data_IF_674290510445
#
_entry.id   IF_674290510445
#
_cell.length_a   1.000
_cell.length_b   1.000
_cell.length_c   1.000
_cell.angle_alpha   90.00
_cell.angle_beta   90.00
_cell.angle_gamma   90.00
#
_symmetry.space_group_name_H-M   'P 1'
#
loop_
_entity.id
_entity.type
_entity.pdbx_description
1 polymer ?
#
# COMPACT_ATOMS: atom_id res chain seq x y z
N UNK A 1 39.58 -5.39 -5.45
CA UNK A 1 39.74 -6.65 -6.80
C UNK A 1 41.00 -5.61 -7.70
N UNK A 2 40.63 -4.19 -8.07
CA UNK A 2 41.60 -3.67 -8.72
C UNK A 2 42.73 -4.11 -8.56
N UNK A 3 43.23 -4.02 -7.20
CA UNK A 3 44.60 -4.12 -7.19
C UNK A 3 45.53 -5.85 -7.37
N UNK A 4 44.77 -6.52 -7.12
CA UNK A 4 44.59 -7.99 -7.25
C UNK A 4 44.61 -8.70 -8.61
N UNK A 5 43.74 -8.12 -9.75
CA UNK A 5 43.26 -8.13 -11.08
C UNK A 5 44.65 -7.73 -11.93
N UNK A 6 45.47 -6.65 -11.62
CA UNK A 6 46.99 -6.51 -11.75
C UNK A 6 48.30 -7.32 -11.63
N UNK A 7 48.21 -8.15 -10.92
CA UNK A 7 49.14 -9.10 -10.04
C UNK A 7 49.84 -9.92 -10.93
N UNK A 8 49.03 -10.75 -11.64
CA UNK A 8 49.31 -11.78 -13.10
C UNK A 8 48.03 -11.89 -13.70
N UNK A 9 47.85 -12.49 -14.67
CA UNK A 9 46.86 -13.37 -15.87
C UNK A 9 46.68 -14.07 -15.01
N UNK A 10 47.00 -15.19 -14.44
CA UNK A 10 46.45 -16.63 -14.07
C UNK A 10 45.42 -16.39 -12.77
N UNK A 11 45.95 -15.00 -12.01
CA UNK A 11 45.19 -14.80 -10.39
C UNK A 11 43.97 -14.17 -11.16
N UNK A 12 44.20 -13.70 -12.13
CA UNK A 12 42.89 -12.39 -12.51
C UNK A 12 41.93 -13.44 -13.28
N UNK A 13 42.25 -14.35 -14.16
CA UNK A 13 41.53 -15.27 -14.75
C UNK A 13 40.60 -16.10 -13.75
N UNK A 14 41.66 -16.18 -12.76
CA UNK A 14 40.86 -17.28 -11.66
C UNK A 14 39.75 -16.90 -10.69
N UNK A 15 40.03 -15.46 -10.39
CA UNK A 15 39.74 -14.57 -9.40
C UNK A 15 38.16 -13.59 -10.24
N UNK A 16 38.07 -13.26 -11.45
CA UNK A 16 37.14 -12.87 -12.50
C UNK A 16 36.57 -13.93 -13.12
N UNK A 17 36.51 -15.24 -13.16
CA UNK A 17 36.45 -16.15 -13.77
C UNK A 17 34.63 -16.09 -13.61
N UNK A 18 33.62 -16.02 -14.39
CA UNK A 18 31.87 -16.42 -14.61
C UNK A 18 32.26 -16.96 -13.08
N UNK A 19 32.51 -18.44 -13.35
CA UNK A 19 31.81 -19.65 -12.27
C UNK A 19 32.69 -19.01 -11.41
N UNK A 20 33.64 -18.06 -10.98
CA UNK A 20 34.15 -18.15 -9.49
C UNK A 20 33.27 -17.97 -8.18
N UNK A 21 33.61 -18.74 -7.40
CA UNK A 21 32.55 -18.59 -5.70
C UNK A 21 32.91 -17.18 -5.13
N UNK A 22 33.79 -16.09 -5.59
CA UNK A 22 34.08 -15.15 -4.81
C UNK A 22 33.02 -14.78 -5.36
N UNK A 23 32.09 -14.56 -5.84
CA UNK A 23 30.97 -13.29 -6.65
C UNK A 23 30.10 -13.78 -6.23
N UNK A 24 29.63 -15.04 -5.91
CA UNK A 24 28.72 -15.82 -4.61
C UNK A 24 29.32 -14.79 -3.61
N UNK A 25 30.13 -15.21 -2.65
CA UNK A 25 30.61 -14.58 -1.39
C UNK A 25 30.70 -12.99 -1.64
N UNK A 26 30.67 -12.04 -2.40
CA UNK A 26 30.50 -10.80 -2.88
C UNK A 26 28.88 -10.36 -2.97
N UNK A 27 28.39 -11.24 -3.28
CA UNK A 27 26.39 -10.92 -3.04
C UNK A 27 26.36 -11.09 -1.77
N UNK A 28 26.43 -11.82 -1.56
CA UNK A 28 26.19 -12.79 -0.54
C UNK A 28 26.69 -11.35 1.08
N UNK A 29 27.78 -11.15 0.54
CA UNK A 29 28.00 -9.68 1.78
C UNK A 29 26.64 -8.72 1.92
N UNK A 30 26.38 -8.54 0.48
CA UNK A 30 25.78 -7.04 0.83
C UNK A 30 23.94 -7.22 0.15
N UNK A 31 24.02 -8.58 -0.53
CA UNK A 31 22.30 -9.09 -1.18
C UNK A 31 22.03 -10.37 -0.47
N UNK A 32 20.67 -10.63 -0.47
CA UNK A 32 20.45 -12.09 0.13
C UNK A 32 20.18 -12.71 -1.61
N UNK A 33 20.79 -14.22 -1.28
CA UNK A 33 21.30 -14.72 -2.49
C UNK A 33 20.00 -15.64 -2.88
N UNK A 34 18.90 -15.22 -4.11
CA UNK A 34 18.14 -16.35 -4.29
C UNK A 34 18.41 -17.84 -4.76
N UNK A 35 17.32 -18.45 -4.39
CA UNK A 35 17.80 -20.27 -4.44
C UNK A 35 17.94 -20.17 -5.85
N UNK A 36 19.12 -21.29 -6.60
CA UNK A 36 18.96 -21.52 -7.15
C UNK A 36 19.96 -21.18 -8.49
N UNK A 37 21.14 -19.67 -7.95
CA UNK A 37 21.38 -18.72 -8.72
C UNK A 37 23.18 -18.98 -9.10
N UNK A 38 23.58 -19.42 -10.41
CA UNK A 38 24.96 -19.76 -10.50
C UNK A 38 25.76 -18.48 -10.19
N UNK A 39 26.90 -18.61 -10.15
CA UNK A 39 28.14 -17.65 -9.97
C UNK A 39 28.38 -16.63 -10.91
N UNK A 40 28.19 -17.20 -12.28
CA UNK A 40 28.25 -15.91 -13.13
C UNK A 40 26.57 -15.04 -13.23
N UNK A 41 25.44 -15.64 -12.98
CA UNK A 41 24.24 -14.74 -12.61
C UNK A 41 24.86 -13.64 -11.86
N UNK A 42 25.15 -14.34 -10.71
CA UNK A 42 25.40 -13.41 -9.37
C UNK A 42 26.53 -12.04 -9.64
N UNK A 43 27.41 -12.76 -10.91
CA UNK A 43 28.20 -12.20 -10.68
C UNK A 43 28.02 -10.55 -11.74
N UNK A 44 27.60 -11.40 -12.73
CA UNK A 44 26.46 -9.79 -13.47
C UNK A 44 25.69 -8.92 -12.93
N UNK A 45 24.91 -9.64 -12.09
CA UNK A 45 24.13 -8.98 -11.40
C UNK A 45 24.42 -7.77 -9.63
N UNK A 46 25.43 -8.50 -9.37
CA UNK A 46 26.64 -7.54 -8.39
C UNK A 46 27.04 -6.52 -9.27
N UNK A 47 27.79 -6.78 -10.69
CA UNK A 47 28.96 -5.67 -10.93
C UNK A 47 26.96 -5.15 -12.02
N UNK A 48 26.24 -4.96 -12.33
CA UNK A 48 25.32 -3.82 -12.63
C UNK A 48 24.65 -3.60 -11.59
N UNK A 49 24.37 -4.08 -9.99
CA UNK A 49 24.07 -3.10 -9.24
C UNK A 49 25.19 -2.09 -8.79
N UNK A 50 26.39 -2.80 -8.59
CA UNK A 50 27.62 -1.66 -8.13
C UNK A 50 27.53 -0.49 -9.50
N UNK A 51 27.03 -0.71 -10.77
CA UNK A 51 27.26 0.50 -11.91
C UNK A 51 26.30 1.61 -11.50
N UNK A 52 24.93 1.07 -11.10
CA UNK A 52 23.55 1.67 -11.22
C UNK A 52 23.08 1.93 -9.95
N UNK A 53 23.11 1.80 -9.08
CA UNK A 53 22.64 2.50 -7.88
C UNK A 53 23.65 3.02 -7.18
N UNK A 54 24.88 3.37 -7.23
CA UNK A 54 25.31 4.54 -6.82
C UNK A 54 24.78 6.19 -7.79
N UNK A 55 24.19 5.76 -8.85
CA UNK A 55 23.99 7.24 -9.87
C UNK A 55 22.97 7.56 -9.22
N UNK A 56 22.84 9.26 -8.89
CA UNK A 56 22.52 10.25 -8.41
C UNK A 56 21.21 10.15 -9.73
N UNK A 57 19.95 9.82 -9.13
CA UNK A 57 18.46 10.02 -10.47
C UNK A 57 17.88 11.23 -9.63
N UNK A 58 17.62 12.09 -10.83
CA UNK A 58 16.45 13.44 -10.64
C UNK A 58 15.51 12.74 -11.22
N UNK A 59 14.15 12.85 -9.67
CA UNK A 59 12.97 12.52 -10.18
C UNK A 59 12.09 13.42 -10.64
N UNK A 60 12.36 14.90 -10.52
CA UNK A 60 11.92 15.80 -10.72
C UNK A 60 11.73 16.08 -12.22
N UNK A 61 12.71 15.88 -13.34
CA UNK A 61 13.00 15.73 -14.38
C UNK A 61 12.04 14.71 -15.50
N UNK A 62 11.87 14.84 -16.70
CA UNK A 62 11.33 13.81 -17.49
C UNK A 62 12.08 12.56 -17.98
N UNK A 63 11.14 11.47 -17.88
CA UNK A 63 11.44 11.03 -17.85
C UNK A 63 12.77 10.19 -18.95
N UNK A 64 13.88 9.25 -18.00
CA UNK A 64 15.18 9.53 -18.92
C UNK A 64 14.99 7.92 -18.91
N UNK A 65 16.41 7.31 -20.18
CA UNK A 65 16.60 6.05 -19.78
C UNK A 65 17.65 5.76 -18.54
N UNK A 66 17.83 6.50 -18.07
CA UNK A 66 19.19 6.25 -16.84
C UNK A 66 17.94 5.76 -15.52
N UNK A 67 16.92 7.00 -15.28
CA UNK A 67 15.69 6.32 -14.73
C UNK A 67 14.93 5.23 -14.16
N UNK A 68 15.02 5.08 -15.66
CA UNK A 68 14.24 3.67 -16.17
C UNK A 68 15.26 2.46 -15.85
N UNK A 69 16.37 2.71 -16.15
CA UNK A 69 17.35 1.27 -15.68
C UNK A 69 17.72 1.11 -14.13
N UNK A 70 17.69 2.37 -13.53
CA UNK A 70 17.60 2.27 -11.54
C UNK A 70 16.28 1.94 -11.55
N UNK A 71 15.10 2.40 -11.90
CA UNK A 71 13.98 1.76 -11.43
C UNK A 71 13.95 0.38 -11.84
N UNK A 72 14.26 -0.49 -12.60
CA UNK A 72 14.56 -1.64 -13.49
C UNK A 72 15.49 -2.54 -12.00
N UNK A 73 16.32 -1.74 -11.42
CA UNK A 73 17.22 -2.57 -10.50
C UNK A 73 16.62 -2.68 -9.51
N UNK A 74 16.24 -1.49 -9.11
CA UNK A 74 15.46 -1.55 -7.71
C UNK A 74 13.56 -2.38 -7.18
N UNK A 75 13.28 -2.31 -8.93
CA UNK A 75 12.17 -3.39 -9.31
C UNK A 75 12.88 -4.65 -8.64
N UNK A 76 13.44 -5.15 -9.13
CA UNK A 76 14.52 -6.74 -9.11
C UNK A 76 14.57 -7.21 -7.56
N UNK A 77 15.16 -5.90 -7.10
CA UNK A 77 15.88 -5.82 -5.42
C UNK A 77 14.49 -5.98 -4.55
N UNK A 78 13.37 -5.43 -4.90
CA UNK A 78 12.05 -5.35 -4.25
C UNK A 78 11.67 -6.64 -4.26
N UNK A 79 11.36 -7.11 -5.70
CA UNK A 79 10.95 -8.47 -5.67
C UNK A 79 11.77 -9.90 -4.67
N UNK A 80 12.63 -9.45 -4.62
CA UNK A 80 13.91 -10.69 -3.96
C UNK A 80 13.41 -9.95 -2.60
N UNK A 81 13.79 -8.94 -2.15
CA UNK A 81 12.74 -8.71 -0.41
C UNK A 81 11.68 -8.70 -0.45
N UNK A 82 10.61 -9.35 -1.16
CA UNK A 82 9.30 -9.80 -1.01
C UNK A 82 8.73 -10.98 -0.60
N UNK A 83 9.62 -11.66 -1.94
CA UNK A 83 9.32 -13.13 -2.14
C UNK A 83 10.99 -13.76 -1.23
N UNK A 84 11.74 -13.43 -1.42
CA UNK A 84 12.59 -14.72 -0.88
C UNK A 84 12.01 -14.93 0.75
N UNK A 85 12.57 -16.14 1.37
CA UNK A 85 11.92 -16.73 2.20
C UNK A 85 13.42 -16.58 3.67
N UNK A 86 13.45 -15.07 4.06
CA UNK A 86 14.88 -14.71 4.67
C UNK A 86 14.05 -14.26 5.68
N UNK A 87 14.72 -14.08 6.79
CA UNK A 87 14.04 -13.78 8.39
C UNK A 87 14.42 -12.51 7.70
N UNK A 88 12.89 -11.65 8.01
CA UNK A 88 12.59 -10.34 7.84
C UNK A 88 13.69 -9.31 8.50
N UNK A 89 14.00 -9.50 9.74
CA UNK A 89 15.05 -8.43 10.41
C UNK A 89 16.31 -9.07 9.90
N UNK A 90 16.51 -9.52 9.04
CA UNK A 90 17.79 -9.80 8.44
C UNK A 90 18.24 -9.69 6.58
N UNK A 91 17.09 -9.08 6.10
CA UNK A 91 17.18 -9.32 4.51
C UNK A 91 18.21 -7.63 4.68
N UNK A 92 19.77 -8.34 3.70
CA UNK A 92 20.54 -7.76 3.14
C UNK A 92 20.22 -6.52 1.97
N UNK A 93 19.66 -7.38 1.53
CA UNK A 93 18.81 -6.72 0.11
C UNK A 93 17.94 -5.36 0.11
N UNK A 94 16.94 -5.74 1.36
CA UNK A 94 15.94 -4.38 1.94
C UNK A 94 16.47 -3.71 2.53
N UNK A 95 17.81 -3.96 3.46
CA UNK A 95 18.50 -2.70 3.98
C UNK A 95 19.14 -2.06 3.35
N UNK A 96 19.79 -2.66 1.99
CA UNK A 96 20.13 -1.63 0.93
C UNK A 96 19.61 -1.17 -0.25
N UNK A 97 18.43 -1.47 -0.02
CA UNK A 97 17.27 -0.41 -0.49
C UNK A 97 16.73 0.53 0.45
N UNK A 98 16.85 0.47 1.32
CA UNK A 98 16.70 1.62 2.41
C UNK A 98 17.94 2.17 2.59
N UNK A 99 19.01 1.87 2.71
CA UNK A 99 20.42 2.98 2.19
C UNK A 99 20.38 3.77 0.87
N UNK A 100 20.14 2.97 -0.24
CA UNK A 100 20.03 3.84 -1.87
C UNK A 100 18.84 4.82 -1.48
N UNK A 101 17.73 4.46 -0.76
CA UNK A 101 16.52 5.44 -1.23
C UNK A 101 17.23 6.54 -0.10
N UNK A 102 18.05 6.76 1.06
CA UNK A 102 18.00 8.16 1.89
C UNK A 102 18.84 8.94 1.38
N UNK A 103 19.11 9.00 -0.23
CA UNK A 103 20.27 9.61 -0.89
C UNK A 103 19.29 9.65 -2.25
N UNK A 104 17.97 9.47 -2.30
CA UNK A 104 17.00 9.45 -3.22
C UNK A 104 15.67 10.60 -3.06
N UNK A 105 15.21 11.10 -3.85
CA UNK A 105 14.44 11.84 -3.76
C UNK A 105 12.54 11.06 -4.29
N UNK A 106 13.25 9.73 -4.49
CA UNK A 106 12.30 9.14 -4.86
C UNK A 106 10.82 8.94 -5.08
N UNK A 107 10.92 8.80 -3.18
CA UNK A 107 9.86 9.08 -2.19
C UNK A 107 9.11 10.02 -1.77
N UNK A 108 9.73 11.61 -2.57
CA UNK A 108 9.09 12.90 -2.29
C UNK A 108 8.43 13.22 -3.16
N UNK A 109 8.58 12.85 -4.51
CA UNK A 109 7.88 13.44 -5.30
C UNK A 109 7.19 12.26 -6.07
N UNK A 110 5.80 12.22 -5.55
CA UNK A 110 5.12 10.49 -6.57
C UNK A 110 4.60 11.34 -7.47
N UNK A 111 4.19 12.42 -7.80
CA UNK A 111 3.50 13.33 -8.90
C UNK A 111 3.86 13.31 -10.35
N UNK A 112 3.71 12.54 -11.44
CA UNK A 112 4.51 13.16 -12.72
C UNK A 112 3.03 13.09 -13.69
N UNK A 113 2.86 13.73 -15.14
CA UNK A 113 2.37 14.17 -15.72
C UNK A 113 1.99 12.70 -16.44
N UNK A 114 3.07 12.04 -16.46
CA UNK A 114 2.86 10.33 -17.38
C UNK A 114 3.88 9.65 -17.09
N UNK A 115 3.68 9.25 -15.75
CA UNK A 115 4.19 7.94 -14.95
C UNK A 115 4.28 7.05 -15.97
N UNK A 116 5.06 6.13 -15.69
CA UNK A 116 5.52 4.84 -16.57
C UNK A 116 4.93 3.64 -15.30
N UNK A 117 4.07 2.87 -15.92
CA UNK A 117 3.70 1.57 -15.00
C UNK A 117 5.09 1.18 -13.82
N UNK A 118 5.97 0.67 -14.40
CA UNK A 118 7.06 0.59 -13.95
C UNK A 118 7.24 1.82 -12.20
N UNK A 119 7.25 2.82 -12.92
CA UNK A 119 7.72 3.97 -11.87
C UNK A 119 6.07 3.72 -10.95
N UNK A 120 5.10 4.00 -11.40
CA UNK A 120 3.35 3.67 -10.52
C UNK A 120 3.97 2.33 -9.22
N UNK A 121 4.35 1.28 -9.76
CA UNK A 121 4.52 0.30 -9.01
C UNK A 121 5.66 0.34 -8.05
N UNK A 122 6.58 0.23 -8.35
CA UNK A 122 8.01 0.71 -7.53
C UNK A 122 7.80 1.45 -6.28
N UNK A 123 6.75 2.98 -6.76
CA UNK A 123 6.48 3.97 -5.84
C UNK A 123 4.76 2.82 -4.62
N UNK A 124 4.25 2.48 -5.60
CA UNK A 124 3.29 1.79 -4.62
C UNK A 124 4.02 0.77 -3.65
N UNK A 125 4.65 0.04 -3.92
CA UNK A 125 5.60 -1.08 -3.51
C UNK A 125 6.58 -0.75 -2.32
N UNK A 126 6.49 0.61 -2.44
CA UNK A 126 7.68 1.74 -1.16
C UNK A 126 6.48 2.08 -0.38
N UNK A 127 5.15 1.94 -0.27
CA UNK A 127 4.25 2.68 0.59
C UNK A 127 4.87 2.96 2.15
N UNK A 128 5.55 1.68 2.70
CA UNK A 128 5.53 1.62 3.73
C UNK A 128 6.66 2.35 3.91
N UNK A 129 7.84 2.28 3.65
CA UNK A 129 8.77 3.43 3.50
C UNK A 129 8.34 4.61 3.01
N UNK A 130 7.55 4.87 1.82
CA UNK A 130 6.92 6.29 1.69
C UNK A 130 5.89 6.89 3.18
N UNK A 131 5.33 6.04 4.31
CA UNK A 131 4.73 6.73 5.45
C UNK A 131 5.87 6.73 6.75
N UNK A 132 6.87 6.36 6.43
CA UNK A 132 7.83 6.43 7.60
C UNK A 132 7.74 7.70 8.29
N UNK A 133 7.59 8.21 9.86
CA UNK A 133 8.02 8.93 10.15
C UNK A 133 9.02 8.81 11.07
N UNK A 134 10.25 10.11 10.71
CA UNK A 134 11.34 10.73 11.48
C UNK A 134 11.77 9.22 11.78
N UNK A 135 13.10 8.32 10.97
CA UNK A 135 13.06 6.88 11.46
C UNK A 135 14.48 7.36 12.63
N UNK A 136 14.18 6.68 13.89
CA UNK A 136 14.84 6.79 15.00
C UNK A 136 16.46 6.40 15.07
N UNK A 137 17.09 4.98 13.66
CA UNK A 137 17.60 4.85 13.61
C UNK A 137 19.15 5.31 12.28
N UNK A 138 18.60 5.97 11.56
CA UNK A 138 18.97 6.30 10.15
C UNK A 138 18.92 5.59 8.93
N UNK A 139 18.49 4.46 9.43
CA UNK A 139 18.28 3.58 8.55
C UNK A 139 17.32 3.39 7.58
N UNK A 140 16.10 4.06 7.75
CA UNK A 140 15.13 4.34 7.10
C UNK A 140 15.22 5.42 6.32
N UNK A 141 14.56 5.60 4.98
CA UNK A 141 14.63 7.23 4.06
C UNK A 141 14.13 8.21 4.87
N UNK A 142 14.88 9.21 5.72
CA UNK A 142 14.27 10.16 6.02
C UNK A 142 13.01 10.96 4.77
N UNK A 143 11.81 11.33 5.15
CA UNK A 143 11.40 12.09 4.05
C UNK A 143 11.57 13.29 4.39
N UNK A 144 12.59 13.99 3.37
CA UNK A 144 12.56 15.36 3.40
C UNK A 144 12.03 16.58 3.09
N UNK A 145 11.62 15.95 1.59
CA UNK A 145 10.25 17.00 1.05
C UNK A 145 8.84 16.33 1.09
N UNK A 146 8.17 16.30 2.11
CA UNK A 146 6.74 15.46 2.46
C UNK A 146 6.13 16.27 1.69
N UNK A 147 5.28 15.05 1.21
CA UNK A 147 3.82 15.23 0.17
C UNK A 147 3.19 16.47 0.53
N UNK A 148 3.35 17.32 -0.77
CA UNK A 148 2.41 18.62 -0.80
C UNK A 148 0.65 18.43 -1.40
N UNK A 149 0.12 19.81 -1.10
CA UNK A 149 -1.64 19.41 -2.08
C UNK A 149 -1.38 19.33 -3.16
N UNK A 150 -0.13 19.52 -3.95
CA UNK A 150 -0.17 19.96 -5.50
C UNK A 150 -0.03 18.06 -5.80
N UNK A 151 1.53 17.71 -4.86
CA UNK A 151 1.20 15.92 -5.53
C UNK A 151 0.47 14.71 -5.39
N UNK A 152 -0.74 15.63 -5.39
CA UNK A 152 -1.86 14.52 -5.82
C UNK A 152 -3.46 15.15 -6.55
N UNK A 153 -4.30 14.76 -6.73
CA UNK A 153 -6.20 14.83 -7.25
C UNK A 153 -6.87 14.64 -6.14
N UNK A 154 -7.01 15.71 -5.30
CA UNK A 154 -7.76 15.18 -3.98
C UNK A 154 -9.60 14.58 -5.24
N UNK A 155 -9.67 14.90 -6.24
CA UNK A 155 -11.12 14.23 -7.33
C UNK A 155 -11.17 13.36 -7.46
N UNK A 156 -9.59 12.45 -7.74
CA UNK A 156 -9.47 11.32 -8.03
C UNK A 156 -9.65 10.74 -6.89
N UNK A 157 -8.30 11.02 -6.11
CA UNK A 157 -8.82 10.49 -4.47
C UNK A 157 -10.63 10.05 -3.68
N UNK A 158 -11.15 10.66 -3.79
CA UNK A 158 -12.84 10.68 -3.37
C UNK A 158 -13.38 10.07 -4.98
N UNK A 159 -12.83 9.85 -5.93
CA UNK A 159 -14.06 9.42 -6.91
C UNK A 159 -14.61 10.17 -7.05
N UNK A 160 -14.68 12.01 -7.19
CA UNK A 160 -15.46 12.91 -7.14
C UNK A 160 -16.03 12.97 -8.75
N UNK A 161 -17.32 13.74 -8.86
CA UNK A 161 -18.16 13.49 -10.10
C UNK A 161 -18.00 12.11 -11.14
N UNK A 162 -17.30 10.72 -10.76
CA UNK A 162 -17.14 9.52 -11.16
C UNK A 162 -18.65 8.83 -11.09
N UNK A 163 -19.45 7.76 -12.10
CA UNK A 163 -19.90 6.80 -11.33
C UNK A 163 -18.82 5.83 -10.65
N UNK A 164 -19.87 5.43 -9.83
CA UNK A 164 -19.53 4.61 -8.72
C UNK A 164 -19.67 2.78 -9.00
N UNK A 165 -20.55 2.58 -10.34
CA UNK A 165 -20.78 1.37 -11.01
C UNK A 165 -19.81 0.64 -11.60
N UNK A 166 -19.94 -0.70 -10.82
CA UNK A 166 -18.46 -1.14 -11.85
C UNK A 166 -17.43 -1.71 -10.75
N UNK A 167 -16.19 -2.42 -10.89
CA UNK A 167 -15.16 -2.51 -10.54
C UNK A 167 -14.45 -1.21 -10.56
N UNK A 168 -14.29 -0.64 -9.22
CA UNK A 168 -12.81 -0.12 -9.24
C UNK A 168 -11.66 -0.81 -9.24
N UNK A 169 -11.12 -1.96 -9.17
CA UNK A 169 -10.14 -2.50 -9.14
C UNK A 169 -10.33 -3.10 -10.65
N UNK A 170 -9.95 -3.59 -11.53
CA UNK A 170 -9.58 -4.29 -12.84
C UNK A 170 -8.45 -4.82 -13.27
N UNK A 171 -9.11 -6.33 -13.11
CA UNK A 171 -7.97 -6.77 -13.17
C UNK A 171 -7.01 -7.35 -14.15
N UNK A 172 -7.51 -6.97 -15.79
CA UNK A 172 -7.02 -6.63 -16.81
C UNK A 172 -6.28 -4.90 -16.82
N UNK A 173 -6.58 -4.25 -16.53
CA UNK A 173 -6.28 -2.98 -16.16
C UNK A 173 -5.93 -2.27 -14.83
N UNK A 174 -5.56 -2.57 -14.34
CA UNK A 174 -5.14 -2.04 -12.81
C UNK A 174 -4.79 -0.68 -12.98
N UNK A 175 -5.38 0.72 -12.68
CA UNK A 175 -5.47 1.98 -12.75
C UNK A 175 -4.41 2.47 -11.44
N UNK A 176 -2.99 1.98 -11.67
CA UNK A 176 -1.93 2.37 -10.60
C UNK A 176 -1.81 3.99 -10.68
N UNK A 177 -2.21 4.50 -11.46
CA UNK A 177 -2.39 6.62 -11.36
C UNK A 177 -2.95 6.87 -10.05
N UNK A 178 -4.43 6.28 -9.99
CA UNK A 178 -5.44 6.53 -9.27
C UNK A 178 -4.93 6.80 -7.59
N UNK A 179 -4.60 4.76 -7.75
CA UNK A 179 -3.49 4.27 -6.49
C UNK A 179 -2.49 5.27 -5.77
N UNK A 180 -1.59 5.68 -6.81
CA UNK A 180 -0.63 6.23 -5.76
C UNK A 180 -1.08 7.61 -6.01
N UNK A 181 -2.41 8.24 -6.54
CA UNK A 181 -2.70 9.98 -6.00
C UNK A 181 -3.16 8.90 -4.50
N UNK A 182 -4.17 8.14 -4.10
CA UNK A 182 -4.24 7.95 -2.99
C UNK A 182 -3.20 7.82 -1.67
N UNK A 183 -1.75 7.15 -2.66
CA UNK A 183 -1.21 6.95 -1.60
C UNK A 183 -0.36 8.46 -0.93
N UNK A 184 -0.54 8.91 -2.26
CA UNK A 184 0.46 10.79 -1.87
C UNK A 184 -0.72 11.27 -1.14
N UNK A 185 -1.86 11.41 -1.06
CA UNK A 185 -3.04 11.66 -0.04
C UNK A 185 -2.73 11.79 1.62
N UNK A 186 -2.52 9.73 1.80
CA UNK A 186 -2.18 9.24 2.83
C UNK A 186 -0.79 9.71 3.06
N UNK A 187 0.17 9.67 2.35
CA UNK A 187 1.82 9.78 2.85
C UNK A 187 1.78 11.83 3.69
N UNK A 188 0.80 12.64 2.87
CA UNK A 188 0.76 14.15 3.22
C UNK A 188 0.04 13.72 4.40
N UNK A 189 -1.41 13.05 4.65
CA UNK A 189 -1.95 13.12 6.03
C UNK A 189 -1.43 12.57 7.31
N UNK A 190 -0.94 11.48 6.67
CA UNK A 190 0.45 10.69 7.86
C UNK A 190 1.72 11.36 8.13
N UNK A 191 2.26 11.85 7.44
CA UNK A 191 3.68 12.10 7.67
C UNK A 191 4.03 13.95 7.74
N UNK A 192 2.52 14.90 7.39
CA UNK A 192 3.06 15.96 8.01
C UNK A 192 2.31 16.62 8.96
N UNK A 193 3.04 16.64 9.82
CA UNK A 193 2.44 17.23 11.21
C UNK A 193 1.30 18.40 10.98
N UNK A 194 1.54 19.64 10.17
CA UNK A 194 1.03 20.90 9.71
C UNK A 194 -0.40 19.82 9.01
N UNK A 195 -1.00 19.32 8.91
CA UNK A 195 -2.02 18.80 7.97
C UNK A 195 -2.89 18.95 8.98
N UNK A 196 -2.44 18.39 10.78
CA UNK A 196 -3.04 18.34 11.67
C UNK A 196 -4.66 17.38 11.05
N UNK A 197 -4.06 16.02 11.09
CA UNK A 197 -5.32 14.78 11.06
C UNK A 197 -5.05 13.56 11.47
N UNK A 198 -4.42 13.35 10.35
CA UNK A 198 -4.00 11.61 10.66
C UNK A 198 -2.94 11.30 11.72
N UNK A 199 -1.70 12.14 11.70
CA UNK A 199 -0.33 12.53 11.99
C UNK A 199 -0.35 11.89 13.51
N UNK A 200 -1.13 12.38 13.90
CA UNK A 200 -0.58 12.86 15.72
C UNK A 200 -1.15 11.03 16.11
N UNK A 201 -2.52 10.63 15.98
CA UNK A 201 -2.68 9.60 15.81
C UNK A 201 -1.96 8.32 15.59
N UNK A 202 -0.98 8.10 14.02
CA UNK A 202 -0.51 7.37 13.75
C UNK A 202 0.92 7.76 14.36
N UNK A 203 1.97 8.80 14.77
CA UNK A 203 2.58 8.75 15.36
C UNK A 203 2.95 8.83 16.61
N UNK A 204 1.84 7.85 17.91
CA UNK A 204 1.18 7.57 18.75
C UNK A 204 1.34 5.76 18.78
N UNK A 205 1.66 5.44 17.76
CA UNK A 205 1.82 4.22 17.10
C UNK A 205 3.17 3.90 17.46
N UNK A 206 2.98 2.53 18.08
CA UNK A 206 4.28 1.67 18.81
C UNK A 206 4.98 1.21 17.72
N UNK A 207 6.40 1.02 17.33
CA UNK A 207 6.95 0.93 16.39
C UNK A 207 6.69 -0.75 15.26
N UNK A 208 6.32 -1.60 16.28
CA UNK A 208 5.69 -3.00 16.25
C UNK A 208 4.32 -2.96 15.35
N UNK A 209 3.90 -2.01 15.13
CA UNK A 209 1.85 -1.42 15.16
C UNK A 209 2.19 -0.22 13.49
N UNK A 210 3.25 0.02 13.73
CA UNK A 210 3.67 0.76 12.15
C UNK A 210 3.55 -0.27 10.92
N UNK A 211 3.17 0.38 9.83
CA UNK A 211 3.52 -0.42 8.35
C UNK A 211 5.08 -0.80 8.50
N UNK A 212 4.77 -2.26 8.24
CA UNK A 212 6.55 -3.32 7.98
C UNK A 212 6.38 -3.63 6.73
N UNK A 213 7.51 -3.49 6.51
CA UNK A 213 7.73 -4.21 4.62
C UNK A 213 7.65 -5.88 4.91
N UNK A 214 7.91 -6.64 5.99
CA UNK A 214 7.90 -7.72 5.93
C UNK A 214 7.31 -8.20 7.05
N UNK A 215 6.79 -9.46 7.08
CA UNK A 215 6.10 -9.83 8.41
C UNK A 215 6.67 -10.87 9.37
N UNK A 216 7.28 -10.17 10.23
CA UNK A 216 7.89 -11.14 10.94
C UNK A 216 7.52 -12.68 11.41
N UNK A 217 6.45 -12.98 11.28
CA UNK A 217 5.78 -14.32 11.20
C UNK A 217 5.44 -15.23 10.35
N UNK A 218 6.71 -15.42 9.49
CA UNK A 218 6.31 -16.11 8.27
C UNK A 218 5.94 -17.61 8.64
N UNK A 219 5.22 -17.88 9.64
CA UNK A 219 4.93 -19.15 9.43
C UNK A 219 3.39 -19.32 8.45
N UNK A 220 3.77 -20.01 7.01
CA UNK A 220 2.44 -20.22 6.08
C UNK A 220 2.59 -19.06 5.37
N UNK A 221 3.49 -19.73 3.64
CA UNK A 221 3.33 -18.83 2.52
C UNK A 221 1.84 -18.48 2.28
N UNK A 222 1.56 -17.17 1.68
CA UNK A 222 0.35 -16.87 0.47
C UNK A 222 -1.05 -16.64 2.01
N UNK A 223 -1.03 -16.80 2.60
CA UNK A 223 -2.16 -16.05 3.80
C UNK A 223 -2.42 -15.17 3.68
N UNK A 224 -3.54 -14.41 3.59
CA UNK A 224 -3.90 -13.09 3.94
C UNK A 224 -4.11 -12.69 5.79
N UNK A 225 -2.90 -11.68 6.08
CA UNK A 225 -3.05 -11.74 7.38
C UNK A 225 -4.27 -11.37 8.63
N UNK A 226 -4.42 -11.63 9.52
CA UNK A 226 -5.62 -11.61 10.21
C UNK A 226 -5.92 -10.09 10.72
N UNK A 227 -4.80 -9.90 11.54
CA UNK A 227 -5.48 -8.48 12.24
C UNK A 227 -4.23 -7.49 11.28
N UNK A 228 -5.93 -6.23 11.09
CA UNK A 228 -4.93 -5.00 10.09
C UNK A 228 -5.36 -3.56 11.23
N UNK A 229 -4.57 -2.86 10.95
CA UNK A 229 -4.73 -1.57 10.97
C UNK A 229 -4.79 -0.02 9.78
N UNK A 230 -5.78 0.90 10.46
CA UNK A 230 -5.64 1.41 9.39
C UNK A 230 -6.64 3.15 9.32
N UNK A 231 -6.99 3.40 8.59
CA UNK A 231 -7.65 4.69 7.86
C UNK A 231 -9.01 4.67 7.04
N UNK A 232 -9.89 5.37 7.37
CA UNK A 232 -10.67 5.98 6.15
C UNK A 232 -10.39 7.14 6.18
N UNK A 233 -10.90 8.32 4.85
CA UNK A 233 -10.92 9.52 4.77
C UNK A 233 -12.04 9.69 4.36
N UNK A 234 -13.05 10.37 5.11
CA UNK A 234 -14.35 11.12 4.73
C UNK A 234 -14.72 12.16 4.57
N UNK A 235 -15.63 12.75 3.66
CA UNK A 235 -15.94 14.05 3.60
C UNK A 235 -17.66 14.19 3.26
N UNK A 236 -18.15 15.23 4.55
CA UNK A 236 -19.52 15.21 4.74
C UNK A 236 -20.61 16.38 4.79
N UNK A 237 -20.89 17.67 4.57
CA UNK A 237 -21.37 16.86 2.57
C UNK A 237 -20.07 16.34 1.92
N UNK A 238 -20.39 15.46 0.56
CA UNK A 238 -19.10 15.57 -0.29
C UNK A 238 -19.29 16.82 -1.02
N UNK A 239 -18.05 17.43 -1.48
CA UNK A 239 -18.04 18.39 -2.64
C UNK A 239 -18.56 18.83 -3.92
N UNK A 240 -19.23 19.72 -4.22
CA UNK A 240 -20.19 19.73 -5.10
C UNK A 240 -19.41 19.78 -5.99
N UNK A 241 -18.62 21.09 -6.14
CA UNK A 241 -17.23 21.74 -6.95
C UNK A 241 -16.29 20.91 -6.75
N UNK A 242 -14.78 21.16 -7.29
CA UNK A 242 -13.61 20.89 -7.53
C UNK A 242 -13.09 21.79 -6.56
N UNK A 243 -13.56 23.23 -6.46
CA UNK A 243 -13.09 24.34 -5.64
C UNK A 243 -13.27 24.15 -4.03
N UNK A 244 -14.42 23.40 -3.87
CA UNK A 244 -15.19 23.26 -2.68
C UNK A 244 -13.51 22.38 -1.55
N UNK A 245 -13.00 21.12 -2.42
CA UNK A 245 -12.06 21.05 -1.77
C UNK A 245 -10.46 21.83 -1.39
N UNK A 246 -10.74 23.06 -2.21
CA UNK A 246 -9.74 24.20 -1.31
C UNK A 246 -10.07 24.08 0.21
N UNK A 247 -10.96 24.21 0.44
CA UNK A 247 -11.48 24.71 2.20
C UNK A 247 -11.54 23.02 3.15
N UNK A 248 -11.94 22.29 2.59
CA UNK A 248 -11.22 21.07 3.39
C UNK A 248 -10.59 19.72 2.60
N UNK A 249 -10.29 19.09 3.40
CA UNK A 249 -9.69 17.65 2.20
C UNK A 249 -10.06 16.45 3.25
N UNK A 250 -10.55 16.51 4.56
CA UNK A 250 -11.33 15.43 5.34
C UNK A 250 -11.97 15.61 6.48
N UNK A 251 -13.12 15.29 6.76
CA UNK A 251 -13.42 15.27 7.91
C UNK A 251 -12.64 15.49 9.17
N UNK A 252 -10.87 14.35 9.05
CA UNK A 252 -10.43 14.42 10.23
C UNK A 252 -9.56 15.95 10.19
N UNK A 253 -10.05 16.86 10.05
CA UNK A 253 -9.49 18.04 10.56
C UNK A 253 -9.85 18.14 11.96
N UNK A 254 -8.47 18.67 12.69
CA UNK A 254 -8.88 19.22 14.12
C UNK A 254 -8.23 20.22 14.14
N UNK A 255 -8.55 21.02 13.09
CA UNK A 255 -8.86 22.54 13.55
C UNK A 255 -10.08 23.04 13.69
N UNK A 256 -11.19 21.77 13.78
CA UNK A 256 -12.13 22.51 14.34
C UNK A 256 -12.50 21.81 15.85
N UNK A 257 -13.82 22.29 16.51
CA UNK A 257 -14.14 21.87 17.57
C UNK A 257 -14.63 20.05 17.82
N UNK A 258 -14.92 19.26 16.51
CA UNK A 258 -15.77 18.49 16.78
C UNK A 258 -14.79 17.16 16.94
N UNK A 259 -13.77 17.20 16.64
CA UNK A 259 -12.30 15.95 17.20
C UNK A 259 -11.26 16.43 17.68
N UNK A 260 -11.24 15.42 18.78
CA UNK A 260 -10.14 15.72 19.85
C UNK A 260 -8.84 14.88 19.20
N UNK A 261 -9.03 13.03 18.51
CA UNK A 261 -7.92 12.95 17.91
C UNK A 261 -8.82 11.74 16.71
N UNK A 262 -8.10 11.24 15.95
CA UNK A 262 -8.81 10.50 14.91
C UNK A 262 -8.32 9.21 15.51
N UNK A 263 -9.63 8.54 15.06
CA UNK A 263 -9.44 6.83 15.95
C UNK A 263 -8.67 5.76 14.84
N UNK A 264 -8.26 4.91 14.63
CA UNK A 264 -7.33 4.11 14.16
C UNK A 264 -8.59 3.06 14.20
N UNK A 265 -8.88 2.27 12.66
CA UNK A 265 -9.63 1.42 12.91
C UNK A 265 -8.66 -0.30 12.91
N UNK A 266 -9.12 -1.36 13.44
CA UNK A 266 -9.13 -2.25 13.36
C UNK A 266 -10.08 -3.38 12.45
N UNK A 267 -9.08 -4.42 11.81
CA UNK A 267 -9.97 -5.43 11.08
C UNK A 267 -9.70 -6.59 11.77
N UNK A 268 -10.02 -7.45 12.11
CA UNK A 268 -9.88 -8.76 12.43
C UNK A 268 -10.72 -9.84 11.76
N UNK A 269 -10.19 -10.31 10.69
CA UNK A 269 -10.31 -11.11 8.91
C UNK A 269 -9.80 -11.99 9.21
N UNK A 270 -10.52 -13.34 8.94
CA UNK A 270 -10.56 -15.37 8.68
C UNK A 270 -10.81 -15.43 6.84
N UNK A 271 -9.85 -15.98 6.73
CA UNK A 271 -10.51 -16.71 5.25
C UNK A 271 -11.75 -17.88 5.59
N UNK A 272 -12.29 -17.70 4.92
CA UNK A 272 -13.75 -18.61 4.84
C UNK A 272 -13.56 -19.45 4.19
N UNK A 273 -13.20 -20.90 3.92
CA UNK A 273 -12.98 -21.94 2.46
C UNK A 273 -14.52 -22.49 2.45
N UNK A 274 -14.83 -22.21 1.20
CA UNK A 274 -16.33 -23.02 0.86
C UNK A 274 -17.53 -22.51 1.12
N UNK A 275 -17.66 -21.40 1.40
CA UNK A 275 -19.13 -20.86 1.77
C UNK A 275 -18.92 -19.27 1.09
N UNK A 276 -19.52 -19.30 -0.42
CA UNK A 276 -19.37 -18.32 -1.20
C UNK A 276 -20.49 -16.85 -0.72
N UNK A 277 -20.11 -15.62 0.34
CA UNK A 277 -21.32 -15.57 0.96
C UNK A 277 -20.42 -13.81 -0.15
N UNK A 278 -21.58 -13.16 -1.03
CA UNK A 278 -21.41 -12.09 -1.68
C UNK A 278 -22.76 -11.31 -1.62
N UNK A 279 -23.38 -10.29 -0.79
CA UNK A 279 -24.71 -9.90 -1.54
C UNK A 279 -25.33 -9.20 -2.72
N UNK A 280 -26.81 -8.96 -2.98
CA UNK A 280 -26.63 -8.96 -4.47
C UNK A 280 -26.75 -7.24 -4.20
N UNK A 281 -26.93 -6.46 -2.96
CA UNK A 281 -26.83 -5.16 -2.59
C UNK A 281 -25.29 -4.35 -3.06
N UNK A 282 -24.05 -5.92 -2.66
CA UNK A 282 -23.09 -5.25 -2.78
C UNK A 282 -22.93 -5.49 -3.83
N UNK A 283 -23.02 -6.14 -4.76
CA UNK A 283 -22.75 -6.65 -6.16
C UNK A 283 -22.92 -5.95 -7.34
N UNK A 284 -23.87 -5.00 -6.79
CA UNK A 284 -24.22 -3.77 -7.83
C UNK A 284 -23.42 -2.69 -8.30
N UNK A 285 -22.37 -2.40 -7.03
CA UNK A 285 -21.45 -1.39 -6.95
C UNK A 285 -20.07 -2.50 -6.82
N UNK A 286 -19.63 -3.29 -6.10
CA UNK A 286 -18.05 -3.85 -6.51
C UNK A 286 -18.72 -5.43 -7.02
N UNK A 287 -18.80 -5.66 -7.89
CA UNK A 287 -19.14 -6.67 -8.46
C UNK A 287 -17.63 -7.94 -8.12
N UNK A 288 -18.09 -8.88 -8.01
CA UNK A 288 -16.87 -10.01 -8.36
C UNK A 288 -16.50 -9.92 -9.48
N UNK A 289 -15.28 -10.70 -9.80
CA UNK A 289 -14.73 -10.67 -11.45
C UNK A 289 -15.21 -11.60 -11.98
N UNK A 290 -15.78 -11.46 -13.38
CA UNK A 290 -16.67 -13.00 -14.10
C UNK A 290 -15.85 -13.74 -14.47
N UNK A 291 -14.48 -13.78 -14.54
CA UNK A 291 -13.87 -15.15 -14.83
C UNK A 291 -13.99 -16.40 -13.64
N UNK A 292 -14.44 -17.69 -14.30
CA UNK A 292 -14.37 -18.33 -13.22
C UNK A 292 -12.93 -19.47 -12.57
N UNK A 293 -11.87 -18.51 -13.32
CA UNK A 293 -10.28 -19.43 -12.85
C UNK A 293 -10.07 -18.34 -12.02
N UNK A 294 -10.39 -17.47 -11.59
CA UNK A 294 -10.17 -16.38 -10.72
C UNK A 294 -9.86 -17.03 -9.12
N UNK A 295 -9.44 -16.87 -8.95
CA UNK A 295 -8.32 -17.40 -7.13
C UNK A 295 -9.39 -16.59 -6.54
N UNK A 296 -10.55 -17.01 -5.95
CA UNK A 296 -11.45 -15.86 -5.17
C UNK A 296 -11.68 -17.24 -3.79
N UNK A 297 -11.43 -16.15 -2.24
CA UNK A 297 -11.21 -16.25 -1.06
C UNK A 297 -12.00 -15.37 -0.45
N UNK A 298 -13.03 -16.35 -0.04
CA UNK A 298 -14.24 -15.25 0.87
C UNK A 298 -13.58 -15.03 2.31
N UNK A 299 -14.19 -13.89 2.94
CA UNK A 299 -13.75 -14.09 3.93
C UNK A 299 -15.08 -13.00 5.09
N UNK A 300 -14.68 -13.47 6.43
CA UNK A 300 -15.24 -13.11 7.42
C UNK A 300 -14.74 -12.22 9.04
N UNK A 301 -15.03 -11.29 9.37
CA UNK A 301 -14.19 -10.81 10.45
C UNK A 301 -14.96 -9.33 11.46
N UNK A 302 -14.38 -8.90 12.00
CA UNK A 302 -14.92 -7.51 12.55
C UNK A 302 -14.34 -6.68 12.95
N UNK A 303 -14.59 -5.57 12.44
CA UNK A 303 -14.39 -3.68 12.86
C UNK A 303 -14.17 -3.58 14.38
N UNK A 304 -13.60 -3.46 14.52
CA UNK A 304 -13.43 -2.55 15.82
C UNK A 304 -12.42 -0.83 15.65
N UNK A 305 -12.07 -0.37 17.41
CA UNK A 305 -11.39 0.79 17.05
C UNK A 305 -10.08 0.84 17.87
N UNK A 306 -8.67 0.94 17.70
CA UNK A 306 -7.93 0.97 18.72
C UNK A 306 -8.01 1.72 19.86
N UNK A 307 -8.00 1.16 20.95
CA UNK A 307 -8.34 1.95 21.85
C UNK A 307 -9.35 2.41 22.26
N UNK A 308 -10.24 2.31 21.51
CA UNK A 308 -11.95 2.57 21.96
C UNK A 308 -12.71 1.63 22.24
N UNK A 309 -14.09 1.58 22.48
CA UNK A 309 -14.89 0.46 22.54
C UNK A 309 -15.34 -0.53 21.41
N UNK A 310 -15.23 -1.73 21.54
CA UNK A 310 -15.60 -2.78 20.88
C UNK A 310 -16.94 -2.69 19.96
N UNK A 311 -16.53 -2.10 19.15
CA UNK A 311 -17.88 -1.92 18.28
C UNK A 311 -18.10 -3.30 17.46
N UNK A 312 -17.13 -4.06 17.37
CA UNK A 312 -17.59 -5.26 17.25
C UNK A 312 -18.32 -5.68 15.52
N UNK A 313 -18.22 -4.86 14.56
CA UNK A 313 -19.05 -4.87 13.29
C UNK A 313 -18.96 -5.74 12.71
N UNK A 314 -19.73 -6.61 11.81
CA UNK A 314 -19.34 -7.40 11.23
C UNK A 314 -18.55 -7.14 10.19
N UNK A 315 -17.80 -8.18 9.70
CA UNK A 315 -16.98 -7.59 8.25
C UNK A 315 -17.32 -9.06 7.96
N UNK A 316 -17.47 -8.83 6.47
CA UNK A 316 -17.42 -10.62 4.90
C UNK A 316 -16.73 -9.01 3.60
N UNK A 317 -16.59 -10.25 3.09
CA UNK A 317 -15.82 -9.94 1.59
C UNK A 317 -15.02 -11.19 1.43
N UNK A 318 -14.31 -10.33 0.41
CA UNK A 318 -13.70 -11.58 -0.38
C UNK A 318 -12.30 -10.99 -1.12
N UNK A 319 -11.35 -11.76 -1.40
CA UNK A 319 -10.18 -11.36 -2.23
C UNK A 319 -10.03 -12.17 -3.81
N UNK A 320 -9.72 -11.59 -4.96
CA UNK A 320 -9.36 -11.88 -5.86
C UNK A 320 -7.70 -11.79 -6.56
N UNK A 321 -7.49 -12.79 -6.24
CA UNK A 321 -5.75 -12.55 -7.34
C UNK A 321 -5.71 -12.09 -8.43
N UNK A 322 -4.92 -11.25 -9.10
CA UNK A 322 -5.16 -10.45 -10.34
C UNK A 322 -3.76 -11.26 -10.76
N UNK A 323 -3.97 -12.04 -12.03
CA UNK A 323 -2.95 -12.65 -12.72
C UNK A 323 -2.10 -12.25 -13.08
N UNK A 324 -2.20 -10.68 -13.38
CA UNK A 324 -1.75 -9.95 -14.70
C UNK A 324 -0.44 -9.29 -14.00
N UNK A 325 0.75 -9.39 -14.16
CA UNK A 325 2.32 -8.44 -13.15
C UNK A 325 1.63 -7.25 -13.61
N UNK A 326 1.75 -6.41 -12.51
CA UNK A 326 1.92 -5.02 -13.26
C UNK A 326 3.23 -4.30 -12.88
N UNK A 327 3.73 -3.26 -13.80
CA UNK A 327 5.14 -3.01 -13.41
C UNK A 327 6.12 -4.18 -13.33
N UNK A 328 5.65 -5.15 -13.81
CA UNK A 328 6.79 -6.72 -13.39
C UNK A 328 6.71 -7.36 -12.06
N UNK A 329 5.91 -6.59 -11.35
CA UNK A 329 5.71 -7.39 -9.93
C UNK A 329 4.20 -8.54 -9.73
N UNK A 330 4.73 -9.79 -9.66
CA UNK A 330 3.33 -10.29 -9.62
C UNK A 330 2.93 -10.33 -7.94
N UNK A 331 1.77 -11.26 -7.32
CA UNK A 331 1.14 -10.78 -6.56
C UNK A 331 0.17 -9.74 -5.88
N UNK A 332 0.03 -9.22 -6.99
CA UNK A 332 -1.59 -8.17 -7.04
C UNK A 332 -2.29 -8.62 -6.45
N UNK A 333 -3.44 -8.73 -5.83
CA UNK A 333 -4.55 -8.79 -5.01
C UNK A 333 -5.57 -7.95 -4.96
N UNK A 334 -6.76 -7.78 -5.62
CA UNK A 334 -8.17 -7.10 -5.14
C UNK A 334 -8.61 -7.59 -3.73
N UNK A 335 -8.99 -6.64 -2.98
CA UNK A 335 -9.90 -6.99 -1.82
C UNK A 335 -10.80 -6.15 -1.83
N UNK A 336 -12.38 -6.81 -1.20
CA UNK A 336 -13.37 -6.38 -1.21
C UNK A 336 -14.06 -7.16 -0.26
N UNK A 337 -14.77 -5.52 0.85
CA UNK A 337 -15.14 -5.93 1.77
C UNK A 337 -16.41 -5.33 2.57
N UNK A 338 -17.37 -5.62 3.50
CA UNK A 338 -18.31 -4.60 3.99
C UNK A 338 -18.07 -4.30 5.11
N UNK A 339 -18.56 -3.42 5.80
CA UNK A 339 -18.50 -3.40 7.71
C UNK A 339 -20.18 -3.06 7.30
N UNK A 340 -20.37 -3.67 8.24
CA UNK A 340 -22.04 -3.45 8.75
C UNK A 340 -22.34 -3.06 10.76
N UNK A 341 -22.70 -1.62 10.53
CA UNK A 341 -22.42 -1.20 11.67
C UNK A 341 -24.01 -1.27 12.24
N UNK A 342 -24.00 -1.66 13.30
CA UNK A 342 -25.59 -2.02 14.40
C UNK A 342 -25.86 -0.05 14.44
N UNK A 343 -26.90 0.29 14.17
CA UNK A 343 -27.41 1.66 14.78
C UNK A 343 -27.23 1.67 16.68
N UNK A 344 -26.68 2.62 17.05
CA UNK A 344 -26.50 2.94 18.19
C UNK A 344 -27.60 3.09 19.05
N UNK A 345 -28.18 2.84 19.94
CA UNK A 345 -29.30 2.95 21.27
C UNK A 345 -29.48 4.36 20.65
N UNK A 346 -28.91 5.54 20.82
CA UNK A 346 -28.56 6.78 20.96
C UNK A 346 -29.68 7.18 19.49
N UNK A 347 -29.40 6.81 18.88
CA UNK A 347 -29.53 7.27 17.35
C UNK A 347 -31.05 6.52 17.11
N UNK A 348 -31.79 5.88 18.22
CA UNK A 348 -33.00 5.26 18.23
C UNK A 348 -34.00 6.87 18.96
N UNK A 349 -33.96 7.78 19.43
CA UNK A 349 -34.29 9.08 20.21
C UNK A 349 -34.48 10.08 19.33
N UNK A 350 -33.73 10.07 18.34
CA UNK A 350 -33.96 11.31 17.45
C UNK A 350 -35.44 11.16 16.24
N UNK A 351 -35.94 9.66 16.07
CA UNK A 351 -36.23 9.02 14.92
C UNK A 351 -38.07 9.44 15.75
N UNK A 352 -38.27 10.61 15.79
CA UNK A 352 -39.72 10.71 16.20
C UNK A 352 -40.60 11.00 15.12
N UNK A 353 -41.42 9.87 15.11
CA UNK A 353 -42.85 10.00 14.37
C UNK A 353 -43.44 10.23 12.89
N UNK A 354 -43.23 9.32 11.76
CA UNK A 354 -43.71 9.48 10.69
C UNK A 354 -43.31 8.69 9.62
N UNK A 355 -42.87 7.49 9.63
CA UNK A 355 -42.93 6.54 8.27
C UNK A 355 -43.01 5.16 8.99
N UNK A 356 -43.70 4.40 8.60
CA UNK A 356 -43.82 3.02 8.63
C UNK A 356 -42.74 2.41 8.82
N UNK A 357 -42.05 1.78 9.39
CA UNK A 357 -41.17 -0.25 10.28
C UNK A 357 -41.00 0.09 8.75
N UNK A 358 -39.49 0.24 8.52
CA UNK A 358 -39.02 -0.65 7.79
C UNK A 358 -37.40 -0.97 8.64
N UNK A 359 -38.01 -1.66 9.77
CA UNK A 359 -36.49 -1.86 10.97
C UNK A 359 -35.53 -2.60 9.99
N UNK A 360 -34.50 -1.97 9.71
CA UNK A 360 -32.70 -2.28 9.84
C UNK A 360 -31.89 -1.12 9.74
N UNK A 361 -31.61 0.07 10.40
CA UNK A 361 -30.93 1.07 10.32
C UNK A 361 -29.41 0.87 10.41
N UNK A 362 -29.26 -0.41 9.56
CA UNK A 362 -27.53 -0.82 9.73
C UNK A 362 -26.90 -0.14 8.47
N UNK A 363 -25.83 0.09 8.50
CA UNK A 363 -25.10 1.37 7.71
C UNK A 363 -23.65 -0.21 7.19
N UNK A 364 -24.18 0.18 5.77
CA UNK A 364 -23.38 -0.85 5.08
C UNK A 364 -22.09 -0.45 4.39
N UNK A 365 -20.61 -0.06 4.60
CA UNK A 365 -19.68 0.51 4.54
C UNK A 365 -19.09 -0.55 2.88
N UNK A 366 -18.95 -0.32 2.24
CA UNK A 366 -18.38 -0.98 1.17
C UNK A 366 -17.28 -0.60 0.60
N UNK A 367 -15.99 -1.48 0.59
CA UNK A 367 -14.84 -1.14 0.80
C UNK A 367 -14.28 -1.96 -0.55
N UNK A 368 -13.45 -1.35 -1.65
CA UNK A 368 -13.06 -1.89 -2.42
C UNK A 368 -11.38 -1.22 -3.02
N UNK A 369 -10.10 -2.37 -2.68
CA UNK A 369 -8.77 -1.88 -3.01
C UNK A 369 -7.83 -2.90 -3.43
N UNK A 370 -6.79 -2.46 -3.66
CA UNK A 370 -5.86 -3.43 -3.51
C UNK A 370 -4.44 -3.75 -2.54
N UNK A 371 -4.26 -5.18 -2.01
CA UNK A 371 -3.56 -5.44 -1.02
C UNK A 371 -2.04 -5.48 -2.72
N UNK A 372 -1.21 -4.76 -1.65
CA UNK A 372 0.29 -4.55 -2.87
C UNK A 372 0.81 -5.75 -2.72
N UNK A 373 1.69 -5.56 -3.91
CA UNK A 373 2.85 -6.70 -3.56
C UNK A 373 3.39 -7.13 -2.42
N UNK A 374 3.97 -8.45 -2.01
CA UNK A 374 4.49 -8.28 -0.33
C UNK A 374 3.44 -8.54 0.64
N UNK A 375 1.60 -8.38 0.25
CA UNK A 375 0.63 -8.76 1.18
C UNK A 375 0.43 -7.47 2.53
N UNK A 376 1.32 -6.77 2.67
CA UNK A 376 1.08 -6.10 3.98
C UNK A 376 0.45 -4.74 3.89
N UNK A 377 0.08 -3.97 2.81
CA UNK A 377 -0.50 -2.99 2.80
C UNK A 377 -1.74 -3.21 2.01
N UNK A 378 -2.74 -2.55 2.09
CA UNK A 378 -4.30 -2.63 0.91
C UNK A 378 -4.94 -1.13 1.56
N UNK A 379 -4.70 -0.29 0.06
CA UNK A 379 -5.33 1.25 -0.41
C UNK A 379 -6.46 0.80 -1.16
N UNK A 380 -7.44 1.83 -1.04
CA UNK A 380 -8.53 1.97 -2.27
C UNK A 380 -9.26 2.50 -1.88
N UNK A 381 -10.57 2.49 -2.57
CA UNK A 381 -11.79 3.51 -2.37
C UNK A 381 -12.91 2.77 -1.01
N UNK A 382 -13.52 3.50 0.10
CA UNK A 382 -14.82 3.09 0.68
C UNK A 382 -15.60 4.06 -0.24
N UNK A 383 -17.28 3.53 0.38
CA UNK A 383 -18.41 4.12 0.13
C UNK A 383 -19.38 3.86 0.86
N UNK A 384 -20.41 4.43 1.07
CA UNK A 384 -21.89 3.95 1.70
C UNK A 384 -22.87 3.31 0.52
N UNK A 385 -22.88 1.99 0.70
CA UNK A 385 -24.12 1.27 0.22
C UNK A 385 -25.20 1.67 0.23
N UNK A 386 -25.74 2.58 1.01
CA UNK A 386 -26.97 2.57 1.48
C UNK A 386 -27.69 3.81 0.73
N UNK A 387 -27.17 4.88 1.09
CA UNK A 387 -27.33 6.31 0.25
C UNK A 387 -26.67 7.05 -0.53
N UNK A 388 -26.16 6.24 -1.82
CA UNK A 388 -25.14 6.59 -2.10
C UNK A 388 -24.71 8.29 -3.35
N UNK A 389 -26.49 8.70 -3.20
CA UNK A 389 -26.69 10.18 -3.90
C UNK A 389 -26.52 10.93 -2.71
N UNK A 390 -26.30 10.97 -1.43
CA UNK A 390 -25.87 11.82 -0.41
C UNK A 390 -25.19 11.46 0.10
N UNK A 391 -24.45 10.35 0.24
CA UNK A 391 -23.86 9.77 1.33
C UNK A 391 -21.99 9.68 0.91
N UNK A 392 -21.47 9.42 1.88
CA UNK A 392 -19.42 9.22 2.23
C UNK A 392 -18.82 8.46 0.92
N UNK A 393 -17.89 9.03 0.68
CA UNK A 393 -16.87 7.68 -0.09
C UNK A 393 -15.77 8.54 0.27
N UNK A 394 -14.53 7.88 -0.23
CA UNK A 394 -12.77 8.17 -0.05
C UNK A 394 -12.57 7.27 -0.05
N UNK A 395 -10.90 7.70 0.06
CA UNK A 395 -10.09 6.75 0.46
C UNK A 395 -10.00 5.79 1.51
N UNK A 396 -9.57 5.11 1.53
CA UNK A 396 -8.48 3.94 2.93
C UNK A 396 -7.49 3.43 2.81
N UNK A 397 -6.73 3.64 3.72
CA UNK A 397 -5.22 2.65 3.86
C UNK A 397 -5.50 1.78 4.54
N UNK A 398 -5.01 0.10 4.87
CA UNK A 398 -5.08 -0.51 5.92
C UNK A 398 -3.49 -0.95 5.72
N UNK A 399 -2.98 -1.41 6.73
CA UNK A 399 -1.64 -2.38 6.98
C UNK A 399 -1.53 -3.43 8.26
N UNK A 400 -0.73 -4.44 7.70
CA UNK A 400 -1.00 -5.30 8.66
C UNK A 400 -0.20 -5.57 9.62
N UNK A 401 -0.60 -6.42 11.27
CA UNK A 401 0.00 -6.38 12.29
C UNK A 401 0.98 -7.71 12.32
#
# INVERSE_FOLDING_TARGET
>A
MRSLNLVCREIRDRVLAPDSALWRARFGDKFDIPAGRTNAELKTEYQIRAIVLPQTIDFNQEKSEHQTFWLEVLQQMLIESLILPVNPDTSKTYERIQEILTESELLEHPKRENPSELFCTVQLCLTTLALTIDPPDKKAPAIKNKCSRSEYDIGIVYSHGMELRGPFIDHKRLDLATLLHMRSFWQRHIVNNAEQSFHDSFARLPEDHRPQARNANVDNGASLSVSWLGYYSCLHPMPTTRKDFEDQQSCADLRGAHLSQVDIMTLDIHTKPGEPFWPEECSKFIPQFGDDEVNRIYLEGVQSTLGGDPANNPVFGFTEAIANPYGGFPGWTRICFAICKQPDESDEEEANDDAGSDASSNWVHGYEGVILPGGRVMLGRWMDLKNMDASGRGPFLFWDL
#
